data_IF_731952500128
#
_entry.id   IF_731952500128
#
_cell.length_a   1.000
_cell.length_b   1.000
_cell.length_c   1.000
_cell.angle_alpha   90.00
_cell.angle_beta   90.00
_cell.angle_gamma   90.00
#
_symmetry.space_group_name_H-M   'P 1'
#
loop_
_entity.id
_entity.type
_entity.pdbx_description
1 polymer ?
#
# COMPACT_ATOMS: atom_id res chain seq x y z
N UNK A 1 21.63 -11.23 -28.27
CA UNK A 1 19.99 -11.76 -28.60
C UNK A 1 19.47 -11.16 -27.33
N UNK A 2 18.72 -10.76 -27.02
CA UNK A 2 17.95 -10.13 -25.93
C UNK A 2 17.32 -11.73 -25.29
N UNK A 3 17.56 -12.59 -24.48
CA UNK A 3 16.86 -13.44 -23.78
C UNK A 3 15.36 -13.01 -23.78
N UNK A 4 14.25 -13.77 -24.69
CA UNK A 4 12.74 -12.90 -23.99
C UNK A 4 12.67 -14.14 -22.94
N UNK A 5 13.43 -14.02 -21.73
CA UNK A 5 12.38 -14.61 -20.73
C UNK A 5 11.58 -14.21 -20.18
N UNK A 6 10.43 -15.28 -20.15
CA UNK A 6 9.32 -15.64 -19.91
C UNK A 6 8.40 -14.49 -20.07
N UNK A 7 7.12 -15.17 -20.88
CA UNK A 7 6.09 -14.56 -21.33
C UNK A 7 5.26 -14.50 -20.03
N UNK A 8 5.28 -13.92 -19.40
CA UNK A 8 4.75 -13.68 -17.98
C UNK A 8 2.92 -13.54 -18.63
N UNK A 9 2.61 -14.69 -18.13
CA UNK A 9 0.74 -14.48 -18.98
C UNK A 9 0.35 -12.90 -18.01
N UNK A 10 0.29 -12.06 -18.69
CA UNK A 10 -0.29 -10.95 -18.13
C UNK A 10 -1.68 -10.91 -17.48
N UNK A 11 -1.97 -10.57 -16.67
CA UNK A 11 -3.46 -10.70 -16.20
C UNK A 11 -4.62 -9.81 -17.39
N UNK A 12 -5.72 -10.31 -17.77
CA UNK A 12 -5.88 -9.52 -18.79
C UNK A 12 -7.07 -8.30 -18.40
N UNK A 13 -6.84 -7.23 -19.33
CA UNK A 13 -7.23 -6.28 -18.96
C UNK A 13 -8.58 -6.05 -18.71
N UNK A 14 -9.49 -6.51 -18.96
CA UNK A 14 -10.92 -7.16 -18.69
C UNK A 14 -10.86 -7.44 -16.99
N UNK A 15 -10.32 -8.53 -16.86
CA UNK A 15 -10.57 -8.91 -15.45
C UNK A 15 -9.71 -7.75 -14.69
N UNK A 16 -8.65 -6.91 -14.39
CA UNK A 16 -7.89 -5.92 -14.02
C UNK A 16 -8.90 -5.30 -13.95
N UNK A 17 -9.66 -4.71 -14.64
CA UNK A 17 -10.48 -3.40 -14.67
C UNK A 17 -12.02 -3.62 -13.44
N UNK A 18 -12.46 -4.83 -14.29
CA UNK A 18 -13.34 -5.58 -13.44
C UNK A 18 -13.47 -5.36 -12.01
N UNK A 19 -12.23 -6.23 -11.54
CA UNK A 19 -11.76 -6.33 -10.23
C UNK A 19 -11.01 -5.17 -9.77
N UNK A 20 -10.70 -3.91 -10.49
CA UNK A 20 -10.72 -3.16 -10.13
C UNK A 20 -12.01 -2.04 -9.30
N UNK A 21 -12.69 -2.12 -10.34
CA UNK A 21 -14.22 -1.59 -10.45
C UNK A 21 -14.86 -2.66 -9.06
N UNK A 22 -14.92 -3.74 -8.76
CA UNK A 22 -15.55 -4.30 -7.80
C UNK A 22 -15.11 -3.74 -6.23
N UNK A 23 -13.87 -3.48 -6.43
CA UNK A 23 -13.07 -3.15 -4.94
C UNK A 23 -13.53 -1.84 -4.58
N UNK A 24 -13.89 -0.97 -5.64
CA UNK A 24 -13.65 0.58 -5.27
C UNK A 24 -15.62 0.57 -5.29
N UNK A 25 -16.40 -0.68 -5.21
CA UNK A 25 -17.67 -0.15 -5.21
C UNK A 25 -17.76 -1.31 -3.57
N UNK A 26 -17.12 -1.82 -2.74
CA UNK A 26 -16.99 -2.19 -1.76
C UNK A 26 -17.85 -0.87 -0.66
N UNK A 27 -18.70 -1.32 0.36
CA UNK A 27 -19.00 -0.41 1.16
C UNK A 27 -18.28 0.82 1.57
N UNK A 28 -17.00 -0.09 2.24
CA UNK A 28 -15.98 0.20 3.27
C UNK A 28 -14.80 1.28 2.26
N UNK A 29 -14.94 0.73 1.03
CA UNK A 29 -13.91 1.38 0.38
C UNK A 29 -14.88 2.89 -0.36
N UNK A 30 -15.89 2.20 -0.26
CA UNK A 30 -16.89 3.54 -0.85
C UNK A 30 -17.43 4.89 -0.49
N UNK A 31 -17.42 4.13 1.40
CA UNK A 31 -17.36 5.14 2.68
C UNK A 31 -16.08 6.33 2.05
N UNK A 32 -14.73 5.48 2.28
CA UNK A 32 -13.14 6.44 1.86
C UNK A 32 -13.24 7.03 0.51
N UNK A 33 -14.08 6.97 -0.46
CA UNK A 33 -13.46 7.79 -1.63
C UNK A 33 -13.06 9.00 -1.74
N UNK A 34 -14.64 9.29 -0.99
CA UNK A 34 -14.09 11.01 -0.95
C UNK A 34 -12.53 11.72 -0.45
N UNK A 35 -12.58 11.09 0.71
CA UNK A 35 -10.87 11.41 0.87
C UNK A 35 -9.90 10.44 0.62
N UNK A 36 -9.81 9.65 -0.52
CA UNK A 36 -8.88 8.80 -1.05
C UNK A 36 -7.74 9.17 -1.85
N UNK A 37 -6.57 9.46 -1.71
CA UNK A 37 -5.51 9.96 -2.15
C UNK A 37 -4.28 8.41 -2.66
N UNK A 38 -4.77 8.60 -4.07
CA UNK A 38 -3.96 7.03 -4.39
C UNK A 38 -2.42 7.44 -4.45
N UNK A 39 -1.66 6.32 -3.96
CA UNK A 39 0.08 5.78 -4.38
C UNK A 39 0.89 6.68 -3.72
N UNK A 40 0.62 7.17 -2.41
CA UNK A 40 1.30 8.46 -1.61
C UNK A 40 2.40 7.92 -1.07
N UNK A 41 3.33 9.35 -1.29
CA UNK A 41 4.54 8.98 -1.12
C UNK A 41 5.33 8.93 0.26
N UNK A 42 5.92 8.26 1.37
CA UNK A 42 6.26 8.70 2.27
C UNK A 42 7.89 8.26 2.76
N UNK A 43 8.54 8.95 3.40
CA UNK A 43 9.47 9.24 3.93
C UNK A 43 9.73 9.17 4.74
N UNK A 44 11.48 8.97 5.64
CA UNK A 44 11.35 8.55 6.87
C UNK A 44 12.81 8.31 7.27
N UNK A 45 13.23 8.85 8.30
CA UNK A 45 14.38 8.81 8.48
C UNK A 45 14.79 8.26 9.93
N UNK A 46 15.42 7.16 10.13
CA UNK A 46 15.63 6.09 11.43
C UNK A 46 17.10 6.74 11.55
N UNK A 47 16.45 7.56 13.09
CA UNK A 47 18.07 8.06 13.41
C UNK A 47 18.43 7.34 14.90
N UNK A 48 18.04 6.14 15.03
CA UNK A 48 18.47 5.30 16.80
C UNK A 48 19.56 4.36 16.08
N UNK A 49 20.24 4.35 14.97
CA UNK A 49 21.08 3.50 14.59
C UNK A 49 22.70 4.20 14.31
N UNK A 50 23.67 3.96 14.40
CA UNK A 50 24.87 4.41 14.31
C UNK A 50 25.19 5.17 13.22
N UNK A 51 24.55 4.84 12.14
CA UNK A 51 24.24 5.12 10.85
C UNK A 51 22.94 5.17 10.59
N UNK A 52 22.34 6.65 10.72
CA UNK A 52 20.99 7.18 9.85
C UNK A 52 20.95 6.61 8.79
N UNK A 53 19.28 5.95 8.91
CA UNK A 53 18.86 5.37 7.35
C UNK A 53 17.86 5.94 7.01
N UNK A 54 17.69 6.25 5.81
CA UNK A 54 16.99 7.12 4.63
C UNK A 54 15.90 6.40 4.15
N UNK A 55 14.49 6.60 4.39
CA UNK A 55 13.39 5.50 3.86
C UNK A 55 12.84 6.37 2.91
N UNK A 56 11.97 5.74 2.17
CA UNK A 56 11.52 6.26 0.65
C UNK A 56 10.28 5.38 0.30
N UNK A 57 9.31 5.14 0.24
CA UNK A 57 8.44 4.03 0.02
C UNK A 57 6.82 4.46 -0.79
N UNK A 58 5.88 3.80 -1.38
CA UNK A 58 4.72 4.49 -1.73
C UNK A 58 3.45 3.76 -1.11
N UNK A 59 2.36 4.02 -0.60
CA UNK A 59 1.31 3.03 -0.25
C UNK A 59 0.39 3.19 -1.07
N UNK A 60 0.00 2.42 -1.53
CA UNK A 60 -1.21 2.21 -2.46
C UNK A 60 -2.38 3.38 -2.32
N UNK A 61 -3.00 3.59 -1.31
CA UNK A 61 -3.92 4.46 -1.02
C UNK A 61 -3.77 5.02 0.49
N UNK A 62 -4.36 6.02 0.66
CA UNK A 62 -4.61 6.86 1.85
C UNK A 62 -6.00 7.75 1.91
N UNK A 63 -6.85 7.09 3.31
CA UNK A 63 -8.00 7.98 3.13
C UNK A 63 -7.56 9.32 4.37
N UNK A 64 -7.77 10.31 3.73
CA UNK A 64 -7.40 11.64 4.55
C UNK A 64 -8.86 12.21 5.21
N UNK A 65 -8.75 12.42 6.46
CA UNK A 65 -10.03 13.17 7.39
C UNK A 65 -9.45 14.55 7.67
N UNK A 66 -9.76 15.54 7.44
CA UNK A 66 -9.43 16.94 7.75
C UNK A 66 -7.80 17.17 7.35
N UNK A 67 -7.31 16.49 6.46
CA UNK A 67 -5.64 16.58 5.72
C UNK A 67 -5.38 15.78 6.74
N UNK A 68 -5.45 14.75 8.00
CA UNK A 68 -4.63 13.68 8.42
C UNK A 68 -5.26 12.43 8.13
N UNK A 69 -4.41 11.19 7.65
CA UNK A 69 -4.42 9.79 7.40
C UNK A 69 -5.20 9.31 8.22
N UNK A 70 -6.34 8.49 8.33
CA UNK A 70 -7.25 8.31 8.72
C UNK A 70 -7.05 6.54 8.58
N UNK A 71 -7.10 6.04 7.39
CA UNK A 71 -7.07 4.78 7.19
C UNK A 71 -5.71 4.83 5.72
N UNK A 72 -4.95 3.54 5.73
CA UNK A 72 -3.69 3.21 4.82
C UNK A 72 -4.40 1.89 4.27
N UNK A 73 -4.72 1.76 3.10
CA UNK A 73 -4.99 0.76 2.09
C UNK A 73 -3.47 0.45 1.51
N UNK A 74 -3.37 -1.03 1.55
CA UNK A 74 -2.49 -1.62 0.45
C UNK A 74 -3.43 -3.00 -0.19
N UNK A 75 -3.15 -2.50 -1.64
CA UNK A 75 -4.38 -3.48 -2.16
C UNK A 75 -3.23 -5.11 -2.20
N UNK A 76 -3.95 -5.70 -2.37
CA UNK A 76 -3.53 -7.23 -2.96
C UNK A 76 -4.46 -8.46 -4.15
N UNK A 77 -4.14 -8.99 -5.00
CA UNK A 77 -4.75 -9.42 -6.03
C UNK A 77 -5.09 -10.43 -5.70
N UNK A 78 -4.91 -11.30 -4.68
CA UNK A 78 -4.87 -12.04 -4.50
C UNK A 78 -6.28 -12.78 -4.76
N UNK A 79 -6.55 -14.20 -5.49
CA UNK A 79 -7.89 -14.60 -5.52
C UNK A 79 -8.26 -15.75 -4.28
N UNK A 80 -9.30 -15.41 -3.48
CA UNK A 80 -9.53 -16.56 -2.05
C UNK A 80 -8.21 -16.83 -1.34
N UNK A 81 -7.59 -15.32 -0.75
CA UNK A 81 -6.22 -15.94 -0.05
C UNK A 81 -6.87 -16.58 1.05
N UNK A 82 -5.72 -18.01 1.68
CA UNK A 82 -5.88 -18.57 3.16
C UNK A 82 -5.34 -17.63 4.00
N UNK A 83 -5.79 -18.02 5.07
CA UNK A 83 -5.48 -17.40 6.28
C UNK A 83 -4.15 -17.52 6.30
N UNK A 84 -3.00 -18.07 6.14
CA UNK A 84 -1.59 -18.41 6.00
C UNK A 84 -1.21 -17.21 5.06
N UNK A 85 -1.71 -16.45 3.63
CA UNK A 85 -1.75 -15.62 2.55
C UNK A 85 -2.26 -14.81 3.22
N UNK A 86 -2.98 -14.17 4.08
CA UNK A 86 -3.32 -13.65 4.78
C UNK A 86 -2.83 -12.54 5.89
N UNK A 87 -1.97 -13.71 7.00
CA UNK A 87 -1.14 -13.11 7.75
C UNK A 87 0.56 -13.25 6.95
N UNK A 88 1.25 -13.67 6.28
CA UNK A 88 2.28 -13.15 5.75
C UNK A 88 1.81 -11.73 5.12
N UNK A 89 0.85 -11.28 4.19
CA UNK A 89 0.60 -10.03 3.64
C UNK A 89 0.57 -9.10 5.24
N UNK A 90 0.17 -9.83 6.19
CA UNK A 90 -0.10 -8.97 7.84
C UNK A 90 1.19 -8.26 8.01
N UNK A 91 2.31 -9.33 7.77
CA UNK A 91 3.88 -9.68 8.57
C UNK A 91 4.50 -8.55 7.86
N UNK A 92 4.17 -8.63 6.42
CA UNK A 92 5.08 -7.66 5.39
C UNK A 92 4.42 -6.18 6.04
N UNK A 93 3.21 -5.94 5.77
CA UNK A 93 2.62 -4.81 6.46
C UNK A 93 3.17 -4.49 7.58
N UNK A 94 3.51 -5.31 8.69
CA UNK A 94 4.02 -5.14 9.65
C UNK A 94 5.39 -4.36 9.83
N UNK A 95 6.04 -5.00 8.98
CA UNK A 95 7.56 -4.13 9.05
C UNK A 95 7.37 -2.65 8.01
N UNK A 96 6.46 -2.97 6.94
CA UNK A 96 5.77 -1.72 5.93
C UNK A 96 5.79 -0.73 7.05
N UNK A 97 4.60 -1.10 7.74
CA UNK A 97 4.11 0.00 8.99
C UNK A 97 5.02 0.23 10.06
N UNK A 98 5.86 0.09 10.24
CA UNK A 98 6.94 0.05 11.29
C UNK A 98 7.91 1.39 10.13
N UNK A 99 7.65 1.23 9.10
CA UNK A 99 8.17 2.22 8.18
C UNK A 99 7.46 3.40 8.07
N UNK A 100 6.04 3.45 7.63
CA UNK A 100 4.82 3.78 8.01
C UNK A 100 4.98 4.90 9.08
N UNK A 101 4.62 4.21 10.35
CA UNK A 101 4.91 4.49 11.51
C UNK A 101 6.03 6.04 11.87
N UNK A 102 7.34 5.47 11.09
CA UNK A 102 8.67 5.97 11.41
C UNK A 102 8.10 7.44 10.45
N UNK A 103 7.81 7.47 9.14
CA UNK A 103 7.35 8.69 8.48
C UNK A 103 6.52 9.32 9.11
N UNK A 104 5.18 8.52 9.73
CA UNK A 104 4.04 9.34 9.83
C UNK A 104 4.32 10.12 11.62
N UNK A 105 5.51 10.11 12.35
CA UNK A 105 6.13 10.30 13.48
C UNK A 105 6.56 11.73 13.42
N UNK A 106 7.57 11.93 12.16
CA UNK A 106 7.67 13.28 11.12
C UNK A 106 7.37 13.89 10.78
N UNK A 107 6.04 13.93 10.53
CA UNK A 107 5.15 14.48 9.55
C UNK A 107 4.02 14.98 10.46
N UNK A 108 3.62 14.82 11.54
CA UNK A 108 2.45 14.95 12.48
C UNK A 108 3.58 16.68 13.44
N UNK A 109 4.53 16.40 13.85
CA UNK A 109 5.64 17.32 14.57
C UNK A 109 6.25 18.59 13.70
N UNK A 110 6.20 18.48 12.56
CA UNK A 110 6.38 19.74 12.01
C UNK A 110 5.24 20.82 11.42
#
# INVERSE_FOLDING_TARGET
>A
MVDREDEVDLPEAEEIASTAWRTLHLPEIAALRPGLVPEWPIYALLADASEPTALAGRIDAVALDEGRASVVLDWKSDIAPTEEDMRIHAGVMSEETRLKRAGWASSVEG
#
